data_IF_570673954143
#
_entry.id   IF_570673954143
#
_cell.length_a   1.000
_cell.length_b   1.000
_cell.length_c   1.000
_cell.angle_alpha   90.00
_cell.angle_beta   90.00
_cell.angle_gamma   90.00
#
_symmetry.space_group_name_H-M   'P 1'
#
loop_
_entity.id
_entity.type
_entity.pdbx_description
1 polymer ?
#
# COMPACT_ATOMS: atom_id res chain seq x y z
N UNK A 1 16.72 -8.21 17.94
CA UNK A 1 15.30 -8.26 17.41
C UNK A 1 15.79 -8.73 15.73
N UNK A 2 15.06 -9.35 15.35
CA UNK A 2 15.93 -10.18 13.91
C UNK A 2 15.47 -9.27 12.95
N UNK A 3 16.55 -8.86 12.29
CA UNK A 3 16.75 -7.93 11.11
C UNK A 3 16.08 -8.08 9.64
N UNK A 4 15.74 -9.57 9.24
CA UNK A 4 14.51 -9.82 8.62
C UNK A 4 13.73 -9.34 8.80
N UNK A 5 12.90 -9.35 10.01
CA UNK A 5 11.58 -8.46 10.58
C UNK A 5 11.63 -6.91 10.40
N UNK A 6 12.67 -6.34 10.67
CA UNK A 6 13.32 -4.76 10.44
C UNK A 6 12.70 -5.00 8.92
N UNK A 7 13.75 -5.38 8.08
CA UNK A 7 13.68 -5.26 6.81
C UNK A 7 11.96 -5.50 6.47
N UNK A 8 11.59 -6.18 6.45
CA UNK A 8 10.13 -6.89 6.44
C UNK A 8 9.17 -5.70 6.28
N UNK A 9 9.13 -5.02 7.70
CA UNK A 9 8.38 -4.02 8.11
C UNK A 9 8.66 -2.87 7.46
N UNK A 10 9.56 -2.82 7.23
CA UNK A 10 10.79 -0.88 6.58
C UNK A 10 9.82 -0.91 5.08
N UNK A 11 10.13 -2.57 4.17
CA UNK A 11 9.39 -2.42 2.76
C UNK A 11 7.76 -2.50 3.01
N UNK A 12 7.31 -3.07 3.75
CA UNK A 12 6.16 -3.09 3.88
C UNK A 12 5.21 -1.55 4.22
N UNK A 13 6.31 -0.60 4.93
CA UNK A 13 5.71 0.39 5.21
C UNK A 13 5.92 1.59 4.30
N UNK A 14 7.10 1.48 3.46
CA UNK A 14 7.13 2.06 2.28
C UNK A 14 6.25 1.86 1.30
N UNK A 15 5.75 0.62 0.67
CA UNK A 15 4.64 0.14 -0.41
C UNK A 15 3.57 0.54 0.43
N UNK A 16 3.29 0.64 2.06
CA UNK A 16 2.08 1.19 2.65
C UNK A 16 2.01 2.39 1.89
N UNK A 17 2.99 3.50 2.32
CA UNK A 17 2.87 4.75 2.45
C UNK A 17 2.13 5.33 1.02
N UNK A 18 3.38 4.54 0.00
CA UNK A 18 2.88 5.32 -1.38
C UNK A 18 1.46 4.47 -1.92
N UNK A 19 0.83 3.44 -1.57
CA UNK A 19 -0.37 3.24 -2.22
C UNK A 19 -1.18 4.12 -1.57
N UNK A 20 -1.27 4.69 0.11
CA UNK A 20 -2.06 5.28 0.67
C UNK A 20 -2.21 7.15 0.10
N UNK A 21 -0.53 7.58 0.07
CA UNK A 21 -1.22 8.73 -0.77
C UNK A 21 -2.09 8.78 -2.41
N UNK A 22 -1.26 7.50 -2.99
CA UNK A 22 -1.46 7.22 -4.29
C UNK A 22 -3.20 6.98 -4.08
N UNK A 23 -3.79 6.50 -3.35
CA UNK A 23 -5.47 6.26 -2.96
C UNK A 23 -6.16 7.44 -2.54
N UNK A 24 -5.24 8.31 -1.91
CA UNK A 24 -6.06 9.69 -1.42
C UNK A 24 -5.96 10.89 -2.19
N UNK A 25 -4.47 11.07 -3.62
CA UNK A 25 -4.61 11.11 -4.66
C UNK A 25 -5.85 11.33 -5.20
N UNK A 26 -6.26 9.78 -5.79
CA UNK A 26 -7.34 9.46 -6.65
C UNK A 26 -8.54 9.69 -5.79
N UNK A 27 -9.03 9.63 -4.38
CA UNK A 27 -9.92 9.86 -4.27
C UNK A 27 -10.12 11.62 -4.06
N UNK A 28 -9.33 12.38 -4.42
CA UNK A 28 -9.28 13.98 -4.04
C UNK A 28 -9.49 14.44 -5.60
N UNK A 29 -8.76 13.76 -6.90
CA UNK A 29 -9.00 13.85 -7.99
C UNK A 29 -10.46 13.53 -8.78
N UNK A 30 -10.43 12.46 -8.54
CA UNK A 30 -11.73 11.70 -8.98
C UNK A 30 -13.30 11.06 -7.80
N UNK A 31 -13.52 12.30 -7.06
CA UNK A 31 -14.40 11.65 -5.91
C UNK A 31 -15.66 10.29 -6.96
N UNK A 32 -15.82 11.22 -8.02
CA UNK A 32 -17.11 10.19 -8.70
C UNK A 32 -16.74 9.00 -8.85
N UNK A 33 -15.35 8.77 -8.93
CA UNK A 33 -15.00 6.98 -9.38
C UNK A 33 -15.27 5.82 -8.35
N UNK A 34 -15.23 6.67 -6.98
CA UNK A 34 -15.36 5.58 -6.14
C UNK A 34 -17.12 5.55 -5.72
N UNK A 35 -17.84 6.36 -6.62
CA UNK A 35 -19.27 6.00 -6.31
C UNK A 35 -20.21 7.08 -5.38
N UNK A 36 -20.90 7.32 -5.55
CA UNK A 36 -21.81 8.22 -5.23
C UNK A 36 -21.66 8.18 -2.89
N UNK A 37 -21.53 8.96 -2.46
CA UNK A 37 -21.25 9.02 -0.98
C UNK A 37 -20.93 8.08 -0.90
N UNK A 38 -19.07 7.91 -0.56
CA UNK A 38 -18.68 7.02 0.40
C UNK A 38 -18.60 7.70 1.64
N UNK A 39 -19.01 6.53 3.17
CA UNK A 39 -18.75 6.94 4.04
C UNK A 39 -17.39 7.08 4.09
N UNK A 40 -17.53 8.06 5.71
CA UNK A 40 -15.90 8.03 6.15
C UNK A 40 -14.86 6.74 6.24
N UNK A 41 -15.83 5.39 6.83
CA UNK A 41 -15.59 4.23 6.93
C UNK A 41 -14.79 3.97 5.49
N UNK A 42 -15.87 3.61 4.91
CA UNK A 42 -15.57 3.27 2.91
C UNK A 42 -14.40 3.42 2.53
N UNK A 43 -14.20 5.21 2.52
CA UNK A 43 -13.15 5.93 2.34
C UNK A 43 -11.82 5.25 2.60
N UNK A 44 -11.86 5.19 4.28
CA UNK A 44 -10.47 4.34 5.07
C UNK A 44 -10.46 3.16 4.11
N UNK A 45 -11.74 2.87 4.15
CA UNK A 45 -11.29 0.92 3.96
C UNK A 45 -10.74 0.88 2.35
N UNK A 46 -11.11 1.62 1.42
CA UNK A 46 -10.86 1.89 -0.07
C UNK A 46 -9.02 2.34 0.24
N UNK A 47 -8.54 3.17 1.24
CA UNK A 47 -7.11 3.62 1.34
C UNK A 47 -6.40 2.49 1.93
N UNK A 48 -7.15 2.02 2.91
CA UNK A 48 -6.41 0.62 3.54
C UNK A 48 -6.21 -0.12 2.51
N UNK A 49 -7.04 -0.90 1.64
CA UNK A 49 -7.39 -1.82 0.75
C UNK A 49 -5.76 -1.37 -0.66
N UNK A 50 -6.26 -0.09 -0.76
CA UNK A 50 -5.02 0.03 -1.76
C UNK A 50 -3.73 0.01 -0.97
N UNK A 51 -3.54 1.09 0.13
CA UNK A 51 -2.11 0.82 0.70
C UNK A 51 -1.69 -0.87 0.53
N UNK A 52 -2.31 -1.75 1.67
CA UNK A 52 -2.31 -3.01 1.60
C UNK A 52 -1.44 -3.57 0.51
N UNK A 53 -2.30 -3.48 -1.00
CA UNK A 53 -2.29 -4.11 -2.05
C UNK A 53 -0.67 -3.95 -2.79
N UNK A 54 -0.29 -2.25 -2.37
CA UNK A 54 0.74 -1.41 -2.93
C UNK A 54 2.07 -2.18 -1.52
N UNK A 55 1.50 -2.46 -0.51
CA UNK A 55 2.91 -3.07 0.83
C UNK A 55 3.23 -4.40 0.43
N UNK A 56 2.09 -5.29 0.22
CA UNK A 56 2.51 -6.72 -0.73
C UNK A 56 3.26 -6.49 -1.73
N UNK A 57 2.80 -5.71 -3.12
CA UNK A 57 3.23 -5.92 -4.08
C UNK A 57 4.94 -5.70 -3.65
N UNK A 58 5.37 -4.16 -2.96
CA UNK A 58 6.63 -3.75 -2.74
C UNK A 58 7.55 -4.70 -2.25
N UNK A 59 6.78 -5.20 -0.96
CA UNK A 59 7.16 -6.62 -0.43
C UNK A 59 8.06 -7.61 -1.24
N UNK A 60 7.26 -8.25 -2.28
CA UNK A 60 7.23 -9.45 -3.23
C UNK A 60 8.15 -9.41 -3.83
N UNK A 61 8.30 -7.69 -4.52
CA UNK A 61 9.23 -7.79 -5.52
C UNK A 61 10.49 -7.52 -4.38
N UNK A 62 10.87 -6.78 -3.75
CA UNK A 62 11.89 -6.91 -2.69
C UNK A 62 12.26 -8.51 -2.36
N UNK A 63 11.41 -8.89 -1.83
CA UNK A 63 11.62 -10.40 -1.88
C UNK A 63 12.34 -11.38 -3.12
N UNK A 64 11.83 -11.41 -3.98
CA UNK A 64 11.70 -11.38 -5.25
C UNK A 64 13.36 -11.17 -5.76
N UNK A 65 13.85 -9.76 -5.69
CA UNK A 65 14.96 -9.43 -5.83
C UNK A 65 15.69 -10.46 -5.52
N UNK A 66 16.15 -9.85 -4.03
CA UNK A 66 17.04 -10.46 -3.37
C UNK A 66 17.30 -12.33 -3.90
N UNK A 67 15.92 -12.77 -4.09
CA UNK A 67 16.38 -14.22 -4.66
C UNK A 67 17.22 -14.34 -5.71
N UNK A 68 16.71 -13.93 -6.29
CA UNK A 68 17.88 -12.98 -7.82
C UNK A 68 19.21 -12.93 -7.93
N UNK A 69 19.42 -12.60 -6.63
CA UNK A 69 21.03 -12.21 -6.88
C UNK A 69 22.14 -13.12 -5.92
N UNK A 70 21.66 -14.60 -5.78
CA UNK A 70 22.19 -15.54 -5.02
C UNK A 70 22.43 -16.69 -6.36
#
# INVERSE_FOLDING_TARGET
>A
MPVLICYMLSRLFIGFVLGAVSAVAVLQLEPPAFGAALGPLEAMLVIYSIGAAFALGYLATALGWENTEL
#
